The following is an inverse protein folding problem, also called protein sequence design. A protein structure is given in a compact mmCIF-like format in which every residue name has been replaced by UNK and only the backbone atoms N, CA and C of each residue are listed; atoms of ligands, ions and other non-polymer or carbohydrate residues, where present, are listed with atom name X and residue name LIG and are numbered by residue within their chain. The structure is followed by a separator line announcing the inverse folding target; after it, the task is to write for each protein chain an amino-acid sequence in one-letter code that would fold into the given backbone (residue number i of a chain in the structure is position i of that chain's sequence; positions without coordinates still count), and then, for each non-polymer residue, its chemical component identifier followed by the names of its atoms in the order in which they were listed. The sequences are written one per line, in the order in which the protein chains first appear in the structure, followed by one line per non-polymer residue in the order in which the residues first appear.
data_IF_415682980975
#
_entry.id   IF_415682980975
#
_cell.length_a   1.000
_cell.length_b   1.000
_cell.length_c   1.000
_cell.angle_alpha   90.00
_cell.angle_beta   90.00
_cell.angle_gamma   90.00
#
_symmetry.space_group_name_H-M   'P 1'
#
loop_
_entity.id
_entity.type
_entity.pdbx_description
1 polymer ?
#
# COMPACT_ATOMS: atom_id res chain seq x y z
N UNK A 1 13.47 11.43 4.94
CA UNK A 1 12.84 10.14 3.60
C UNK A 1 11.11 10.84 3.26
N UNK A 2 10.69 10.49 1.78
CA UNK A 2 9.44 11.09 1.73
C UNK A 2 8.24 10.16 2.05
N UNK A 3 8.66 8.96 1.95
CA UNK A 3 7.09 7.91 1.95
C UNK A 3 7.21 7.27 3.38
N UNK A 4 7.66 8.07 4.62
CA UNK A 4 7.41 7.77 6.14
C UNK A 4 8.41 6.48 6.34
N UNK A 5 9.16 5.82 5.61
CA UNK A 5 9.84 4.63 5.71
C UNK A 5 11.13 5.51 6.74
N UNK A 6 12.04 4.45 7.65
CA UNK A 6 13.22 5.14 8.09
C UNK A 6 14.25 4.75 7.20
N UNK A 7 15.42 5.27 7.22
CA UNK A 7 16.64 5.49 6.72
C UNK A 7 17.54 4.23 6.32
N UNK A 8 17.48 3.09 7.80
CA UNK A 8 18.19 1.93 7.63
C UNK A 8 16.96 0.91 6.75
N UNK A 9 15.62 0.53 7.17
CA UNK A 9 14.88 -0.06 6.72
C UNK A 9 14.81 0.02 5.44
N UNK A 10 14.55 1.51 4.49
CA UNK A 10 15.00 1.19 2.82
C UNK A 10 16.36 0.93 2.59
N UNK A 11 17.35 1.38 2.96
CA UNK A 11 18.22 0.38 2.83
C UNK A 11 18.46 -0.77 2.81
N UNK A 12 18.14 -1.74 4.11
CA UNK A 12 18.30 -3.19 4.12
C UNK A 12 17.23 -3.46 3.32
N UNK A 13 15.68 -2.68 2.80
CA UNK A 13 15.28 -3.69 1.96
C UNK A 13 15.40 -3.09 0.29
N UNK A 14 16.70 -2.31 -0.17
CA UNK A 14 17.04 -1.95 -1.48
C UNK A 14 18.18 -3.07 -1.74
N UNK A 15 18.76 -3.36 -0.75
CA UNK A 15 19.90 -4.19 -0.60
C UNK A 15 19.69 -5.49 -0.71
N UNK A 16 18.43 -6.01 -0.74
CA UNK A 16 18.12 -7.24 -0.71
C UNK A 16 18.05 -7.77 -1.89
N UNK A 17 18.57 -8.76 -1.82
CA UNK A 17 18.86 -10.15 -3.37
C UNK A 17 16.95 -10.74 -3.63
N UNK A 18 15.93 -10.74 -2.44
CA UNK A 18 14.71 -11.21 -2.47
C UNK A 18 14.03 -10.84 -3.84
N UNK A 19 13.93 -11.52 -5.05
CA UNK A 19 12.79 -11.95 -6.14
C UNK A 19 11.95 -10.74 -5.35
N UNK A 20 11.42 -9.83 -6.58
CA UNK A 20 10.18 -8.82 -6.58
C UNK A 20 8.92 -9.25 -5.75
N UNK A 21 8.41 -10.58 -5.79
CA UNK A 21 7.62 -11.08 -4.94
C UNK A 21 7.59 -11.15 -3.82
N UNK A 22 8.66 -11.35 -3.23
CA UNK A 22 9.12 -11.61 -1.37
C UNK A 22 9.33 -10.54 -0.71
N UNK A 23 10.36 -9.14 -1.75
CA UNK A 23 10.26 -8.10 -2.11
C UNK A 23 9.21 -7.18 -1.61
N UNK A 24 8.52 -7.33 -2.25
CA UNK A 24 6.84 -6.67 -2.30
C UNK A 24 6.33 -6.50 -0.97
N UNK A 25 6.32 -7.64 0.09
CA UNK A 25 6.10 -7.94 1.23
C UNK A 25 7.07 -7.55 2.16
N UNK A 26 7.96 -7.04 2.07
CA UNK A 26 8.82 -6.68 3.26
C UNK A 26 8.22 -5.37 3.89
N UNK A 27 9.06 -5.22 5.06
CA UNK A 27 8.13 -3.77 6.01
C UNK A 27 8.98 -2.62 5.55
N UNK A 28 9.81 -2.41 4.45
CA UNK A 28 10.20 -0.97 4.22
C UNK A 28 9.15 -0.79 3.00
N UNK A 29 8.79 -1.93 2.35
CA UNK A 29 8.37 -1.64 0.95
C UNK A 29 6.71 -1.51 2.03
N UNK A 30 6.33 -2.42 2.19
CA UNK A 30 4.53 -1.65 2.79
C UNK A 30 4.23 -0.60 3.21
N UNK A 31 5.17 -0.12 4.06
CA UNK A 31 5.35 1.15 4.58
C UNK A 31 5.36 2.80 3.62
N UNK A 32 6.37 2.26 2.49
CA UNK A 32 6.54 3.20 1.33
C UNK A 32 5.31 3.11 0.46
N UNK A 33 5.02 2.30 0.26
CA UNK A 33 3.84 1.42 -0.36
C UNK A 33 2.69 1.54 0.00
N UNK A 34 2.22 2.25 1.39
CA UNK A 34 1.16 2.19 1.68
C UNK A 34 -0.33 2.40 1.05
N UNK A 35 -1.25 1.53 1.71
CA UNK A 35 -2.61 2.18 1.12
C UNK A 35 -2.91 3.67 0.83
N UNK A 36 -2.61 4.59 2.09
CA UNK A 36 -2.63 6.46 1.81
C UNK A 36 -1.59 6.98 0.42
N UNK A 37 -0.32 5.88 0.54
CA UNK A 37 0.20 6.67 -0.46
C UNK A 37 -0.84 5.84 -2.12
N UNK A 38 -0.93 4.82 -1.84
CA UNK A 38 -2.04 4.56 -3.43
C UNK A 38 -2.95 4.99 -3.55
N UNK A 39 -3.50 5.38 -2.45
CA UNK A 39 -4.54 5.96 -2.71
C UNK A 39 -4.49 7.76 -3.66
N UNK A 40 -3.41 7.98 -2.95
CA UNK A 40 -2.88 9.89 -3.47
C UNK A 40 -2.53 9.25 -4.70
N UNK A 41 -2.37 8.07 -5.12
CA UNK A 41 -1.60 8.08 -7.25
C UNK A 41 -3.12 7.54 -7.59
N UNK A 42 -4.55 7.87 -7.08
CA UNK A 42 -5.35 7.44 -7.29
C UNK A 42 -5.71 5.86 -7.71
N UNK A 43 -5.13 5.11 -6.65
CA UNK A 43 -5.52 3.92 -6.41
C UNK A 43 -6.85 3.81 -5.87
N UNK A 44 -8.12 3.31 -5.89
CA UNK A 44 -9.30 3.52 -5.30
C UNK A 44 -9.33 1.89 -4.13
N UNK A 45 -9.81 2.20 -3.24
CA UNK A 45 -9.59 0.69 -2.00
C UNK A 45 -10.92 0.17 -2.59
N UNK A 46 -10.61 -1.48 -3.08
CA UNK A 46 -11.80 -2.13 -3.50
C UNK A 46 -12.68 -2.43 -2.33
N UNK A 47 -12.53 -2.23 -1.25
CA UNK A 47 -13.40 -2.71 -0.20
C UNK A 47 -14.43 -1.21 -0.02
N UNK A 48 -14.09 -0.01 -0.38
CA UNK A 48 -14.42 0.84 0.61
C UNK A 48 -15.68 1.45 -0.83
N UNK A 49 -15.46 0.75 -2.21
CA UNK A 49 -16.13 0.88 -3.28
C UNK A 49 -17.27 0.03 -3.16
N UNK A 50 -17.05 -1.20 -2.83
CA UNK A 50 -18.20 -2.56 -2.91
C UNK A 50 -18.92 -2.02 -1.53
N UNK A 51 -18.43 -1.11 -0.38
CA UNK A 51 -19.41 -1.28 0.56
C UNK A 51 -20.94 0.31 0.38
N UNK A 52 -19.80 1.09 -0.32
CA UNK A 52 -20.75 1.88 -1.29
C UNK A 52 -21.48 1.95 -1.84
N UNK A 53 -21.51 0.50 -2.87
CA UNK A 53 -22.44 -0.14 -4.05
C UNK A 53 -23.42 -1.11 -2.90
N UNK A 54 -22.87 -1.76 -2.35
CA UNK A 54 -23.98 -2.46 -1.27
C UNK A 54 -24.72 -2.03 -0.48
N UNK A 55 -24.31 -0.98 0.52
CA UNK A 55 -25.47 -0.12 1.63
C UNK A 55 -26.16 0.85 0.66
N UNK A 56 -25.81 1.30 -0.99
CA UNK A 56 -26.66 2.45 -2.00
C UNK A 56 -27.95 1.67 -2.41
N UNK A 57 -27.91 0.16 -2.63
CA UNK A 57 -28.82 -0.28 -3.09
C UNK A 57 -29.93 -0.95 -1.88
N UNK A 58 -29.51 -0.77 -0.55
CA UNK A 58 -30.76 -0.66 0.43
C UNK A 58 -31.28 0.35 1.06
N UNK A 59 -30.87 1.31 0.54
CA UNK A 59 -31.59 2.56 0.84
C UNK A 59 -33.06 3.06 0.02
N UNK A 60 -33.36 2.71 -0.66
CA UNK A 60 -34.77 2.66 -1.54
C UNK A 60 -35.95 2.41 -0.25
#
# INVERSE_FOLDING_TARGET
MRLGVSLDLAISCGMSSKSYWHSARTPGINIGLSNEFLARQGCYCLKDRWVEIYYAQFKT
#
